data_IF_195134632261
#
_entry.id   IF_195134632261
#
_cell.length_a   1.000
_cell.length_b   1.000
_cell.length_c   1.000
_cell.angle_alpha   90.00
_cell.angle_beta   90.00
_cell.angle_gamma   90.00
#
_symmetry.space_group_name_H-M   'P 1'
#
loop_
_entity.id
_entity.type
_entity.pdbx_description
1 polymer ?
#
# COMPACT_ATOMS: atom_id res chain seq x y z
N UNK A 1 0.78 4.53 -0.72
CA UNK A 1 -0.55 3.81 -0.86
C UNK A 1 -0.93 4.31 -2.31
N UNK A 2 -1.68 3.06 -3.56
CA UNK A 2 -1.96 3.76 -4.26
C UNK A 2 -3.60 2.97 -4.58
N UNK A 3 -4.56 3.41 -5.19
CA UNK A 3 -5.67 3.02 -5.59
C UNK A 3 -5.28 1.89 -6.89
N UNK A 4 -6.52 0.91 -7.28
CA UNK A 4 -6.18 0.19 -8.24
C UNK A 4 -6.82 0.69 -9.51
N UNK A 5 -5.63 1.83 -10.06
CA UNK A 5 -5.56 2.88 -11.13
C UNK A 5 -4.95 1.60 -12.27
N UNK A 6 -5.05 2.50 -13.45
CA UNK A 6 -4.44 1.51 -14.47
C UNK A 6 -2.72 2.13 -14.66
N UNK A 7 -2.24 2.58 -14.15
CA UNK A 7 -1.05 3.38 -13.33
C UNK A 7 -0.18 2.56 -11.96
N UNK A 8 -1.56 2.27 -11.13
CA UNK A 8 -0.78 1.08 -9.93
C UNK A 8 -0.66 -0.39 -11.18
N UNK A 9 -1.38 -0.79 -11.75
CA UNK A 9 -1.49 -1.87 -12.34
C UNK A 9 -0.09 -2.16 -13.56
N UNK A 10 0.10 -1.21 -13.79
CA UNK A 10 1.48 -1.16 -14.94
C UNK A 10 2.60 -1.46 -13.88
N UNK A 11 2.96 -0.84 -12.79
CA UNK A 11 4.30 -1.07 -12.27
C UNK A 11 4.23 -2.82 -12.03
N UNK A 12 2.87 -3.40 -11.18
CA UNK A 12 2.32 -4.10 -10.81
C UNK A 12 2.91 -5.48 -11.34
N UNK A 13 2.42 -5.55 -13.06
CA UNK A 13 2.42 -6.24 -14.04
C UNK A 13 3.94 -6.63 -14.33
N UNK A 14 4.96 -4.81 -14.14
CA UNK A 14 5.92 -5.24 -14.55
C UNK A 14 7.28 -5.58 -13.74
N UNK A 15 6.66 -5.99 -12.49
CA UNK A 15 7.73 -6.06 -11.05
C UNK A 15 8.06 -7.24 -11.48
N UNK A 16 9.60 -7.14 -11.05
CA UNK A 16 10.48 -8.35 -11.53
C UNK A 16 10.71 -8.89 -10.52
N UNK A 17 11.15 -10.27 -10.45
CA UNK A 17 11.11 -11.62 -9.62
C UNK A 17 10.43 -11.70 -8.67
N UNK A 18 10.20 -12.52 -7.60
CA UNK A 18 9.07 -13.74 -7.34
C UNK A 18 8.89 -12.79 -5.64
N UNK A 19 9.57 -12.25 -5.41
CA UNK A 19 9.71 -11.82 -4.12
C UNK A 19 8.91 -10.50 -2.94
N UNK A 20 7.97 -9.95 -4.17
CA UNK A 20 7.01 -8.63 -3.89
C UNK A 20 5.96 -9.13 -3.37
N UNK A 21 6.04 -8.28 -1.76
CA UNK A 21 4.66 -8.57 -1.03
C UNK A 21 3.74 -7.38 -1.54
N UNK A 22 2.74 -7.29 -1.99
CA UNK A 22 2.23 -6.37 -2.50
C UNK A 22 0.53 -6.39 -1.13
N UNK A 23 0.85 -5.07 -0.39
CA UNK A 23 -0.35 -5.34 0.83
C UNK A 23 -1.46 -4.65 0.11
N UNK A 24 -2.76 -5.44 -0.01
CA UNK A 24 -4.01 -4.45 0.05
C UNK A 24 -4.63 -4.95 1.70
N UNK A 25 -4.89 -3.44 1.49
CA UNK A 25 -5.79 -2.48 3.17
C UNK A 25 -7.21 -2.27 2.61
N UNK A 26 -8.07 -2.84 3.00
CA UNK A 26 -9.53 -2.68 3.14
C UNK A 26 -10.21 -1.12 2.82
N UNK A 27 -10.99 -0.62 2.08
CA UNK A 27 -11.44 0.48 2.02
C UNK A 27 -12.08 0.80 4.00
N UNK A 28 -11.74 1.82 4.10
CA UNK A 28 -12.29 2.25 5.80
C UNK A 28 -11.48 1.72 6.53
N UNK A 29 -9.83 1.13 6.35
CA UNK A 29 -9.40 1.47 7.44
C UNK A 29 -8.22 1.71 8.29
N UNK A 30 -9.19 1.94 9.61
CA UNK A 30 -8.12 3.21 10.50
C UNK A 30 -6.67 3.10 10.38
N UNK A 31 -6.36 4.25 10.16
CA UNK A 31 -4.79 4.67 9.99
C UNK A 31 -4.48 5.08 11.26
N UNK A 32 -3.58 3.93 12.64
CA UNK A 32 -3.09 4.34 13.53
C UNK A 32 -2.68 5.96 13.90
N UNK A 33 -3.21 5.94 15.47
CA UNK A 33 -2.89 8.12 15.40
C UNK A 33 -1.73 8.62 15.40
N UNK A 34 -0.48 7.50 15.20
CA UNK A 34 0.50 8.40 15.05
C UNK A 34 1.59 7.89 13.67
N UNK A 35 0.56 7.18 12.83
CA UNK A 35 1.01 7.39 11.83
C UNK A 35 -0.78 8.55 10.87
N UNK A 36 0.17 8.67 9.78
CA UNK A 36 -1.16 10.02 9.04
C UNK A 36 -0.73 9.15 7.54
N UNK A 37 -1.81 9.27 7.01
CA UNK A 37 -1.73 8.96 4.98
C UNK A 37 -2.05 10.50 4.49
N UNK A 38 -0.80 11.07 3.51
CA UNK A 38 -0.80 12.46 3.14
C UNK A 38 -0.93 12.31 1.70
N UNK A 39 -2.20 12.85 0.91
CA UNK A 39 -2.51 12.83 -0.30
C UNK A 39 -1.13 13.64 -1.00
N UNK A 40 0.13 12.89 -1.89
CA UNK A 40 0.79 13.70 -2.66
C UNK A 40 0.60 13.95 -3.85
N UNK A 41 0.37 13.37 -4.70
CA UNK A 41 -0.29 13.51 -6.47
C UNK A 41 -0.95 12.67 -6.98
N UNK A 42 -1.51 12.69 -7.51
CA UNK A 42 -3.18 12.27 -8.23
C UNK A 42 -3.73 11.18 -6.86
N UNK A 43 -2.68 9.62 -7.42
CA UNK A 43 -3.73 8.79 -7.03
C UNK A 43 -2.02 8.18 -6.04
N UNK A 44 -1.24 9.54 -5.66
CA UNK A 44 0.10 8.66 -4.79
C UNK A 44 -0.70 9.27 -3.22
N UNK A 45 -0.67 8.44 -2.43
CA UNK A 45 -1.09 8.74 -0.74
C UNK A 45 0.54 8.03 -0.45
N UNK A 46 0.99 8.82 0.79
CA UNK A 46 2.41 8.50 1.62
C UNK A 46 1.51 8.14 3.40
N UNK A 47 1.95 7.06 3.52
CA UNK A 47 1.57 6.75 4.83
C UNK A 47 3.33 7.09 5.67
N UNK A 48 2.76 8.56 6.52
CA UNK A 48 4.10 8.76 7.06
C UNK A 48 4.16 9.12 8.81
N UNK A 49 4.86 9.39 9.27
CA UNK A 49 4.83 10.10 11.02
C UNK A 49 4.09 10.89 11.11
N UNK A 50 2.74 11.07 11.92
CA UNK A 50 2.53 12.16 12.57
C UNK A 50 2.89 12.98 13.67
N UNK A 51 3.62 12.15 14.41
CA UNK A 51 4.62 12.32 15.63
C UNK A 51 5.86 12.18 15.29
N UNK A 52 6.96 12.89 16.14
CA UNK A 52 7.96 12.53 16.12
C UNK A 52 8.42 11.07 16.31
N UNK A 53 9.16 10.70 15.49
CA UNK A 53 9.99 9.12 16.05
C UNK A 53 11.01 8.77 15.13
N UNK A 54 11.76 7.61 15.89
CA UNK A 54 12.69 7.12 14.84
C UNK A 54 12.31 6.55 13.67
N UNK A 55 12.97 6.74 12.06
CA UNK A 55 12.91 5.79 10.89
C UNK A 55 12.74 4.10 11.50
N UNK A 56 13.47 3.65 12.41
CA UNK A 56 13.61 2.48 12.62
C UNK A 56 11.98 2.07 13.78
N UNK A 57 11.41 2.88 14.39
CA UNK A 57 10.32 3.52 14.51
C UNK A 57 8.82 3.01 13.86
N UNK A 58 9.05 4.16 12.87
CA UNK A 58 8.81 4.34 11.85
C UNK A 58 8.22 2.98 11.28
N UNK A 59 9.44 2.47 10.55
CA UNK A 59 9.72 1.42 10.04
C UNK A 59 9.18 0.10 10.65
N UNK A 60 9.14 -0.09 11.81
CA UNK A 60 7.94 -1.08 12.19
C UNK A 60 6.71 -0.84 12.57
N UNK A 61 6.33 -0.01 13.03
CA UNK A 61 4.71 0.78 13.19
C UNK A 61 4.22 0.52 11.65
N UNK A 62 4.88 0.89 10.67
CA UNK A 62 3.85 0.62 9.10
C UNK A 62 4.26 -0.82 8.62
N UNK A 63 5.15 -1.63 9.08
CA UNK A 63 5.37 -3.14 8.86
C UNK A 63 4.31 -3.44 9.47
N UNK A 64 3.70 -3.56 10.79
CA UNK A 64 3.09 -4.40 11.99
C UNK A 64 1.27 -3.83 11.37
N UNK A 65 1.20 -2.43 11.05
CA UNK A 65 -0.12 -2.23 10.49
C UNK A 65 -0.91 -2.84 9.40
N UNK A 66 0.65 -2.64 8.44
CA UNK A 66 -0.15 -3.57 7.13
C UNK A 66 -0.03 -5.51 7.41
N UNK A 67 0.80 -5.68 8.09
CA UNK A 67 0.58 -6.86 9.01
C UNK A 67 -0.90 -7.41 9.26
N UNK A 68 -1.25 -6.62 10.10
CA UNK A 68 -2.31 -6.60 11.25
C UNK A 68 -3.77 -6.12 10.46
N UNK A 69 -4.04 -5.30 9.63
CA UNK A 69 -4.82 -4.41 8.65
C UNK A 69 -4.71 -4.96 7.07
N UNK A 70 -3.83 -5.71 6.73
CA UNK A 70 -3.78 -5.60 4.86
C UNK A 70 -3.56 -7.24 4.91
N UNK A 71 -4.05 -7.10 3.37
CA UNK A 71 -3.70 -9.16 3.24
C UNK A 71 -2.52 -8.88 2.20
N UNK A 72 -1.16 -9.61 2.25
CA UNK A 72 -0.39 -9.46 1.63
C UNK A 72 -0.02 -10.92 0.52
N UNK A 73 0.04 -9.90 -0.42
CA UNK A 73 -0.21 -10.66 -1.91
C UNK A 73 1.10 -11.03 -2.48
N UNK A 74 1.37 -12.27 -3.04
CA UNK A 74 2.12 -12.37 -4.52
C UNK A 74 2.01 -11.21 -5.42
N UNK A 75 2.59 -11.26 -6.29
CA UNK A 75 2.19 -10.26 -7.75
C UNK A 75 1.30 -10.97 -8.44
N UNK A 76 1.17 -12.35 -8.11
CA UNK A 76 0.56 -13.44 -9.22
C UNK A 76 -1.12 -13.30 -8.52
N UNK A 77 -0.94 -13.05 -7.17
CA UNK A 77 -2.29 -13.21 -6.37
C UNK A 77 -2.78 -11.87 -6.76
N UNK A 78 -2.28 -10.66 -6.56
CA UNK A 78 -2.30 -9.65 -6.39
C UNK A 78 -3.20 -9.35 -8.03
N UNK A 79 -2.54 -9.94 -9.15
CA UNK A 79 -2.88 -9.52 -10.80
C UNK A 79 -4.43 -11.16 -10.95
N UNK A 80 -4.39 -11.91 -9.81
CA UNK A 80 -5.70 -12.74 -10.16
C UNK A 80 -7.03 -12.06 -9.32
N UNK A 81 -6.55 -11.42 -7.96
CA UNK A 81 -7.85 -10.95 -7.46
C UNK A 81 -8.09 -9.62 -8.12
N UNK A 82 -7.08 -8.59 -8.57
CA UNK A 82 -7.29 -7.09 -9.22
C UNK A 82 -7.21 -7.38 -10.84
N UNK A 83 -8.00 -8.11 -11.67
CA UNK A 83 -7.73 -8.30 -12.95
C UNK A 83 -7.55 -7.02 -13.76
N UNK A 84 -8.41 -5.90 -13.53
CA UNK A 84 -8.11 -4.55 -14.16
C UNK A 84 -8.62 -3.82 -13.52
N UNK A 85 -8.20 -2.55 -13.67
CA UNK A 85 -8.16 -0.84 -12.81
C UNK A 85 -9.84 -1.35 -12.84
N UNK A 86 -10.09 -0.55 -11.36
CA UNK A 86 -11.50 0.03 -10.74
C UNK A 86 -11.46 0.97 -10.68
N UNK A 87 -10.70 1.97 -10.28
CA UNK A 87 -10.71 3.77 -10.54
C UNK A 87 -10.20 4.09 -11.24
N UNK A 88 -10.20 5.57 -10.83
CA UNK A 88 -9.84 7.08 -11.72
C UNK A 88 -8.50 7.65 -10.74
N UNK A 89 -7.83 8.50 -11.77
CA UNK A 89 -7.06 9.22 -10.73
C UNK A 89 -7.33 10.59 -10.68
#
# INVERSE_FOLDING_TARGET
MRPNTAKTQRPVSTLRGNSACIYSAPAGTQVPDDLILVHEFKDHYSLQARKEMTVDDLNTKITDFLRMTAECLTKEEWLWQYPMSTETE
#
